data_IF_804999710993
#
_entry.id   IF_804999710993
#
_cell.length_a   1.000
_cell.length_b   1.000
_cell.length_c   1.000
_cell.angle_alpha   90.00
_cell.angle_beta   90.00
_cell.angle_gamma   90.00
#
_symmetry.space_group_name_H-M   'P 1'
#
loop_
_entity.id
_entity.type
_entity.pdbx_description
1 polymer ?
#
# COMPACT_ATOMS: atom_id res chain seq x y z
N UNK A 1 42.18 10.86 -31.84
CA UNK A 1 43.61 11.53 -31.20
C UNK A 1 42.34 13.39 -32.06
N UNK A 2 42.16 14.10 -31.49
CA UNK A 2 41.29 15.24 -31.83
C UNK A 2 42.68 16.48 -31.56
N UNK A 3 43.29 16.73 -33.45
CA UNK A 3 43.79 17.93 -33.25
C UNK A 3 43.14 19.19 -33.07
N UNK A 4 43.85 19.85 -32.40
CA UNK A 4 43.36 21.54 -31.85
C UNK A 4 43.73 21.96 -32.82
N UNK A 5 42.74 22.85 -33.70
CA UNK A 5 42.65 23.78 -34.50
C UNK A 5 43.60 24.04 -34.03
N UNK A 6 43.83 25.25 -33.27
CA UNK A 6 44.57 25.74 -32.49
C UNK A 6 46.39 26.38 -31.89
N UNK A 7 47.53 26.05 -32.17
CA UNK A 7 48.34 26.02 -31.89
C UNK A 7 48.82 26.64 -30.10
N UNK A 8 48.87 25.76 -29.43
CA UNK A 8 48.43 26.67 -27.74
C UNK A 8 50.17 26.99 -27.65
N UNK A 9 50.43 28.36 -27.32
CA UNK A 9 51.51 28.78 -26.72
C UNK A 9 52.44 27.51 -26.00
N UNK A 10 53.70 27.91 -25.79
CA UNK A 10 54.73 26.97 -24.92
C UNK A 10 54.00 27.53 -23.38
N UNK A 11 54.28 28.75 -23.27
CA UNK A 11 54.41 29.02 -21.45
C UNK A 11 52.59 28.53 -21.34
N UNK A 12 51.31 28.52 -22.41
CA UNK A 12 50.17 28.08 -21.57
C UNK A 12 49.88 26.24 -21.83
N UNK A 13 50.43 25.81 -22.29
CA UNK A 13 50.33 24.02 -22.40
C UNK A 13 50.70 23.09 -21.19
N UNK A 14 51.39 23.88 -19.79
CA UNK A 14 51.08 23.35 -18.85
C UNK A 14 49.85 24.46 -17.97
N UNK A 15 49.05 25.02 -17.92
CA UNK A 15 47.74 25.79 -17.49
C UNK A 15 46.72 24.69 -18.34
N UNK A 16 46.65 24.73 -19.55
CA UNK A 16 46.06 24.11 -20.47
C UNK A 16 45.85 22.38 -20.30
N UNK A 17 46.84 21.78 -19.93
CA UNK A 17 47.03 20.02 -19.86
C UNK A 17 45.81 20.19 -18.73
N UNK A 18 46.79 21.15 -17.16
CA UNK A 18 45.67 21.66 -15.88
C UNK A 18 44.19 21.34 -15.88
N UNK A 19 43.55 22.41 -16.80
CA UNK A 19 42.38 23.06 -17.22
C UNK A 19 41.64 21.64 -17.83
N UNK A 20 41.98 21.33 -18.75
CA UNK A 20 41.52 19.90 -19.26
C UNK A 20 41.81 18.46 -18.35
N UNK A 21 42.25 18.54 -17.27
CA UNK A 21 42.46 17.10 -16.40
C UNK A 21 40.98 17.73 -15.53
N UNK A 22 40.93 18.97 -14.72
CA UNK A 22 40.07 19.84 -14.04
C UNK A 22 38.40 19.51 -14.60
N UNK A 23 38.56 20.25 -16.36
CA UNK A 23 36.94 19.93 -16.66
C UNK A 23 36.66 18.13 -16.23
N UNK A 24 37.76 17.47 -17.27
CA UNK A 24 37.49 15.91 -17.14
C UNK A 24 36.83 15.64 -15.64
N UNK A 25 37.79 15.91 -14.54
CA UNK A 25 37.36 15.98 -13.31
C UNK A 25 36.00 16.28 -12.87
N UNK A 26 35.51 17.39 -12.97
CA UNK A 26 34.55 17.85 -13.14
C UNK A 26 33.40 17.27 -13.17
N UNK A 27 33.47 16.98 -14.26
CA UNK A 27 32.28 16.00 -15.51
C UNK A 27 31.96 14.54 -14.67
N UNK A 28 33.22 13.56 -14.79
CA UNK A 28 33.26 12.69 -13.69
C UNK A 28 32.57 12.76 -12.46
N UNK A 29 33.06 13.71 -11.69
CA UNK A 29 32.32 14.08 -10.91
C UNK A 29 31.00 14.58 -10.48
N UNK A 30 30.44 15.65 -11.18
CA UNK A 30 29.48 16.20 -11.82
C UNK A 30 28.02 14.75 -12.08
N UNK A 31 28.81 13.71 -13.25
CA UNK A 31 27.81 12.67 -13.36
C UNK A 31 27.94 11.56 -12.29
N UNK A 32 28.34 11.60 -11.56
CA UNK A 32 28.59 10.34 -10.54
C UNK A 32 27.56 10.77 -9.55
N UNK A 33 27.79 11.96 -8.94
CA UNK A 33 26.47 12.80 -8.20
C UNK A 33 25.46 12.63 -8.66
N UNK A 34 25.42 13.10 -9.72
CA UNK A 34 23.82 13.07 -10.93
C UNK A 34 23.59 11.43 -11.02
N UNK A 35 24.14 10.42 -11.43
CA UNK A 35 23.90 9.09 -11.09
C UNK A 35 23.48 8.63 -9.63
N UNK A 36 24.22 9.19 -8.50
CA UNK A 36 24.26 8.57 -7.35
C UNK A 36 22.68 9.24 -6.66
N UNK A 37 22.30 10.51 -6.84
CA UNK A 37 20.82 11.48 -6.72
C UNK A 37 19.78 10.49 -7.48
N UNK A 38 20.29 10.27 -8.88
CA UNK A 38 18.88 9.33 -9.65
C UNK A 38 18.80 8.19 -9.03
N UNK A 39 19.32 7.35 -8.57
CA UNK A 39 19.33 5.94 -8.29
C UNK A 39 19.43 5.92 -6.80
N UNK A 40 19.55 7.00 -5.70
CA UNK A 40 19.41 6.58 -4.54
C UNK A 40 18.38 8.16 -4.19
N UNK A 41 17.06 8.10 -4.40
CA UNK A 41 16.09 9.52 -4.68
C UNK A 41 15.61 9.87 -3.00
N UNK A 42 15.86 10.76 -2.52
CA UNK A 42 15.07 10.98 -1.79
C UNK A 42 13.34 11.14 -1.96
N UNK A 43 12.17 10.18 -1.13
CA UNK A 43 11.18 10.13 -1.41
C UNK A 43 10.57 11.02 -0.97
N UNK A 44 9.43 12.59 -1.22
CA UNK A 44 8.81 12.86 -0.35
C UNK A 44 7.39 12.94 -0.35
N UNK A 45 6.90 13.09 0.50
CA UNK A 45 5.14 12.76 1.34
C UNK A 45 4.81 14.06 1.78
N UNK A 46 3.51 14.64 1.12
CA UNK A 46 3.62 16.16 1.82
C UNK A 46 1.84 16.17 2.30
N UNK A 47 1.67 16.95 3.06
CA UNK A 47 -0.02 17.24 3.11
C UNK A 47 0.00 18.77 3.51
N UNK A 48 -0.73 19.46 2.83
CA UNK A 48 -1.53 20.80 3.35
C UNK A 48 -2.76 20.85 3.67
N UNK A 49 -3.10 21.23 5.03
CA UNK A 49 -4.16 21.51 5.28
C UNK A 49 -5.21 22.25 4.89
N UNK A 50 -4.50 23.47 4.11
CA UNK A 50 -5.60 24.50 3.77
C UNK A 50 -5.90 24.08 2.67
N UNK A 51 -5.71 23.22 1.54
CA UNK A 51 -6.25 22.16 0.73
C UNK A 51 -6.59 21.06 0.80
N UNK A 52 -7.08 20.67 1.80
CA UNK A 52 -7.37 18.96 2.16
C UNK A 52 -7.90 18.18 0.87
N UNK A 53 -8.53 18.73 -0.09
CA UNK A 53 -8.68 17.74 -0.71
C UNK A 53 -7.71 17.92 -2.40
N UNK A 54 -6.46 18.35 -2.47
CA UNK A 54 -5.63 18.78 -3.02
C UNK A 54 -5.33 17.40 -3.49
N UNK A 55 -5.52 16.90 -5.00
CA UNK A 55 -4.74 15.37 -5.66
C UNK A 55 -3.42 15.51 -5.30
N UNK A 56 -2.68 16.81 -5.10
CA UNK A 56 -1.17 17.00 -4.61
C UNK A 56 -0.42 16.53 -3.28
N UNK A 57 -1.74 16.23 -2.48
CA UNK A 57 -1.16 15.79 -1.28
C UNK A 57 -1.36 14.06 -1.52
N UNK A 58 -0.22 13.81 -0.79
CA UNK A 58 0.79 12.36 -0.70
C UNK A 58 0.43 11.17 0.70
N UNK A 59 0.63 12.33 1.57
CA UNK A 59 0.02 11.47 3.08
C UNK A 59 -1.14 11.18 3.16
N UNK A 60 -1.13 9.98 3.69
CA UNK A 60 -2.60 9.28 3.37
C UNK A 60 -3.54 9.41 4.83
N UNK A 61 -4.68 9.27 4.65
CA UNK A 61 -5.54 9.86 5.69
C UNK A 61 -5.23 10.65 7.09
N UNK A 62 -4.92 11.59 7.03
CA UNK A 62 -4.36 12.52 8.26
C UNK A 62 -5.52 12.25 9.39
N UNK A 63 -5.73 11.55 10.50
CA UNK A 63 -6.95 11.15 11.63
C UNK A 63 -6.34 11.56 13.13
N UNK A 64 -7.21 11.92 13.87
CA UNK A 64 -6.96 11.28 15.66
C UNK A 64 -6.92 9.68 15.94
N UNK A 65 -6.27 9.64 17.14
CA UNK A 65 -6.38 8.00 17.84
C UNK A 65 -8.13 7.47 17.82
N UNK A 66 -8.63 8.84 17.55
CA UNK A 66 -10.14 7.82 17.51
C UNK A 66 -10.92 7.69 16.40
N UNK A 67 -9.74 7.59 14.99
CA UNK A 67 -9.84 7.94 13.48
C UNK A 67 -10.88 8.91 13.11
N UNK A 68 -11.38 9.92 13.81
CA UNK A 68 -11.58 11.32 13.35
C UNK A 68 -10.99 11.90 12.21
N UNK A 69 -11.39 12.12 11.08
CA UNK A 69 -10.43 12.61 10.11
C UNK A 69 -9.92 14.14 10.57
N UNK A 70 -8.74 14.39 10.47
CA UNK A 70 -7.82 15.43 11.24
C UNK A 70 -7.13 16.74 9.92
N UNK A 71 -8.62 16.32 9.10
CA UNK A 71 -8.07 17.39 7.79
C UNK A 71 -7.64 19.09 8.00
N UNK A 72 -7.74 19.82 9.02
CA UNK A 72 -7.75 20.96 9.30
C UNK A 72 -6.51 21.42 9.86
N UNK A 73 -5.65 20.95 10.08
CA UNK A 73 -4.48 20.92 10.65
C UNK A 73 -4.55 20.86 12.78
N UNK A 74 -5.51 20.93 12.98
CA UNK A 74 -6.20 21.14 14.24
C UNK A 74 -5.49 19.94 15.26
N UNK A 75 -4.32 19.93 16.05
CA UNK A 75 -4.02 18.66 16.59
C UNK A 75 -4.62 19.53 18.12
N UNK A 76 -4.98 18.97 19.29
CA UNK A 76 -4.97 19.27 20.22
C UNK A 76 -4.57 19.06 21.66
N UNK A 77 -4.27 19.68 22.41
CA UNK A 77 -2.97 19.30 23.62
C UNK A 77 -3.28 17.61 24.48
N UNK A 78 -2.61 16.92 24.09
CA UNK A 78 -2.02 15.42 24.29
C UNK A 78 -3.23 14.32 23.43
N UNK A 79 -3.95 15.41 22.49
CA UNK A 79 -4.69 14.35 21.19
C UNK A 79 -2.86 13.60 20.37
N UNK A 80 -3.46 12.47 19.51
CA UNK A 80 -1.80 11.95 18.98
C UNK A 80 -2.41 12.64 17.57
N UNK A 81 -1.72 12.83 16.30
CA UNK A 81 -2.49 13.03 15.05
C UNK A 81 -1.40 11.68 14.25
N UNK A 82 -2.23 11.11 13.39
CA UNK A 82 -1.45 9.94 12.50
C UNK A 82 -1.95 10.16 11.36
N UNK A 83 -1.12 10.12 10.61
CA UNK A 83 -1.09 9.81 9.26
C UNK A 83 -0.31 8.71 8.58
N UNK A 84 -0.37 8.66 7.25
CA UNK A 84 0.59 7.59 6.22
C UNK A 84 1.04 8.27 5.06
N UNK A 85 3.03 7.48 5.45
CA UNK A 85 3.23 7.62 3.65
C UNK A 85 3.84 6.41 3.32
N UNK A 86 3.32 6.21 2.00
CA UNK A 86 3.86 4.69 1.40
C UNK A 86 5.04 5.23 0.20
N UNK A 87 6.08 4.01 0.72
CA UNK A 87 7.27 3.96 0.06
C UNK A 87 7.83 2.64 -0.12
N UNK A 88 8.04 2.58 -1.28
CA UNK A 88 8.66 0.97 -1.96
C UNK A 88 9.77 1.42 -1.06
N UNK A 89 11.19 0.53 -0.99
CA UNK A 89 12.44 0.43 -0.68
C UNK A 89 12.40 0.52 0.87
N UNK A 90 14.05 0.56 1.07
CA UNK A 90 15.00 0.53 1.95
C UNK A 90 15.15 1.98 2.05
N UNK A 91 14.78 2.70 3.61
CA UNK A 91 15.23 3.70 3.81
C UNK A 91 16.49 4.06 5.09
N UNK A 92 17.34 5.21 5.09
CA UNK A 92 18.24 5.01 6.11
C UNK A 92 17.43 6.19 7.02
N UNK A 93 17.24 7.17 6.46
CA UNK A 93 16.95 8.30 7.05
C UNK A 93 15.41 8.72 6.87
N UNK A 94 14.75 9.11 7.69
CA UNK A 94 13.20 10.04 7.86
C UNK A 94 13.78 11.66 8.39
N UNK A 95 13.56 12.22 7.28
CA UNK A 95 12.96 14.15 7.85
C UNK A 95 11.84 14.16 7.60
N UNK A 96 11.02 14.56 8.85
CA UNK A 96 9.94 15.20 9.37
C UNK A 96 9.78 16.63 9.26
N UNK A 97 8.72 16.97 8.53
CA UNK A 97 9.14 18.87 8.96
C UNK A 97 7.96 19.27 9.26
N UNK A 98 6.90 20.17 9.64
CA UNK A 98 5.77 21.11 9.49
C UNK A 98 6.08 22.87 9.69
N UNK A 99 4.76 23.03 9.08
CA UNK A 99 4.67 24.77 9.56
C UNK A 99 3.26 24.97 10.06
N UNK A 100 3.44 25.79 11.29
CA UNK A 100 2.52 26.18 11.90
C UNK A 100 1.59 27.33 11.03
N UNK A 101 0.24 27.03 11.45
CA UNK A 101 -0.58 28.76 11.10
C UNK A 101 0.32 29.70 11.70
N UNK A 102 0.11 31.44 11.07
CA UNK A 102 0.67 32.29 11.55
C UNK A 102 -0.07 32.59 13.19
N UNK A 103 -1.03 31.98 13.12
CA UNK A 103 -2.01 32.57 14.77
C UNK A 103 -1.87 31.49 15.87
N UNK A 104 -0.94 29.90 15.26
CA UNK A 104 -0.81 29.08 16.23
C UNK A 104 -0.06 29.08 17.04
N UNK A 105 -0.63 28.91 18.87
CA UNK A 105 0.57 28.45 19.52
C UNK A 105 2.03 27.58 18.92
N UNK A 106 3.18 27.87 19.71
CA UNK A 106 4.43 27.40 19.49
C UNK A 106 4.61 26.08 20.60
N UNK A 107 4.50 25.23 20.16
CA UNK A 107 5.18 23.91 21.04
C UNK A 107 6.12 23.88 21.85
N UNK A 108 6.35 23.50 23.10
CA UNK A 108 8.14 23.54 23.58
C UNK A 108 8.42 21.76 23.47
N UNK A 109 7.21 20.84 23.44
CA UNK A 109 7.27 19.69 23.00
C UNK A 109 6.61 18.61 21.90
N UNK A 110 7.34 18.46 21.13
CA UNK A 110 6.01 17.60 19.77
C UNK A 110 7.32 16.37 19.37
N UNK A 111 6.79 14.41 19.82
CA UNK A 111 7.43 13.91 19.30
C UNK A 111 7.05 13.48 18.36
N UNK A 112 7.63 12.59 17.58
CA UNK A 112 7.39 11.63 16.11
C UNK A 112 7.79 10.38 16.39
N UNK A 113 7.19 9.87 15.95
CA UNK A 113 6.78 8.08 16.31
C UNK A 113 6.61 7.75 14.78
N UNK A 114 7.72 7.01 14.05
CA UNK A 114 7.23 6.22 12.76
C UNK A 114 7.23 4.92 13.26
N UNK A 115 6.23 4.00 12.30
CA UNK A 115 6.43 2.47 12.38
C UNK A 115 6.08 2.22 11.28
N UNK A 116 6.48 0.54 10.33
CA UNK A 116 6.40 0.28 9.30
C UNK A 116 5.70 -1.17 9.00
N UNK A 117 4.61 -1.11 8.58
CA UNK A 117 4.28 -2.54 8.18
C UNK A 117 2.80 -2.01 7.44
N UNK A 118 2.26 -3.15 6.80
CA UNK A 118 0.67 -2.57 5.91
C UNK A 118 -0.49 -2.35 6.88
N UNK A 119 -1.01 -0.86 6.44
CA UNK A 119 -2.02 0.18 6.81
C UNK A 119 -2.64 -1.29 7.59
N UNK A 120 -3.46 -2.15 6.99
CA UNK A 120 -4.15 -3.16 7.20
C UNK A 120 -3.88 -3.77 8.66
N UNK A 121 -2.29 -4.11 9.16
CA UNK A 121 -2.19 -5.03 10.34
C UNK A 121 -1.79 -4.03 10.82
N UNK A 122 -1.86 -2.74 11.21
CA UNK A 122 -2.61 -1.69 12.24
C UNK A 122 -3.92 -2.11 12.77
N UNK A 123 -4.43 -2.52 11.87
CA UNK A 123 -6.24 -2.34 12.59
C UNK A 123 -6.40 -3.11 14.05
N UNK A 124 -7.26 -2.22 14.65
CA UNK A 124 -7.72 -3.32 15.88
C UNK A 124 -8.09 -4.94 15.75
N UNK A 125 -7.37 -5.84 16.70
CA UNK A 125 -7.76 -7.32 16.52
C UNK A 125 -9.40 -7.46 16.93
N UNK A 126 -10.40 -7.43 16.03
CA UNK A 126 -10.98 -8.21 15.91
C UNK A 126 -11.49 -9.62 16.85
N UNK A 127 -12.96 -10.43 16.87
CA UNK A 127 -13.27 -11.24 17.15
C UNK A 127 -12.70 -12.74 16.40
N UNK A 128 -12.27 -13.53 16.93
CA UNK A 128 -11.71 -14.97 16.40
C UNK A 128 -12.84 -15.24 15.58
N UNK A 129 -12.31 -15.76 14.14
CA UNK A 129 -13.74 -16.47 13.70
C UNK A 129 -12.91 -18.02 13.47
N UNK A 130 -13.88 -18.98 12.73
CA UNK A 130 -14.18 -19.81 13.66
C UNK A 130 -14.36 -20.98 12.08
N UNK A 131 -15.56 -20.48 12.01
CA UNK A 131 -16.69 -21.37 10.93
C UNK A 131 -16.39 -20.62 9.72
N UNK A 132 -17.24 -21.37 8.53
CA UNK A 132 -17.66 -20.45 7.67
C UNK A 132 -19.08 -19.90 8.23
N UNK A 133 -19.40 -18.69 6.84
CA UNK A 133 -20.92 -18.17 7.15
C UNK A 133 -22.03 -19.34 7.01
N UNK A 134 -22.37 -19.24 7.39
CA UNK A 134 -23.79 -20.14 7.91
C UNK A 134 -24.59 -19.85 6.30
N UNK A 135 -24.56 -20.57 5.86
CA UNK A 135 -25.74 -20.31 4.38
C UNK A 135 -26.24 -21.71 3.67
N UNK A 136 -27.82 -21.77 3.56
CA UNK A 136 -28.00 -22.95 3.02
C UNK A 136 -28.07 -22.77 1.23
N UNK A 137 -26.97 -23.86 0.88
CA UNK A 137 -26.33 -24.22 -0.17
C UNK A 137 -26.85 -25.48 -1.26
N UNK A 138 -27.21 -25.15 -2.25
CA UNK A 138 -27.81 -26.37 -3.14
C UNK A 138 -26.81 -26.04 -4.30
N UNK A 139 -26.96 -27.59 -5.27
CA UNK A 139 -26.83 -27.56 -6.30
C UNK A 139 -27.72 -28.11 -7.19
N UNK A 140 -28.26 -27.57 -8.31
CA UNK A 140 -29.71 -27.95 -8.90
C UNK A 140 -28.75 -27.98 -10.33
N UNK A 141 -28.63 -29.18 -11.19
CA UNK A 141 -28.46 -29.55 -12.22
C UNK A 141 -26.99 -28.82 -11.85
N UNK A 142 -26.31 -28.16 -12.54
CA UNK A 142 -24.73 -27.97 -12.65
C UNK A 142 -24.78 -26.30 -12.42
N UNK A 143 -25.74 -25.87 -11.89
CA UNK A 143 -25.73 -24.19 -10.60
C UNK A 143 -26.20 -24.57 -9.48
N UNK A 144 -24.91 -24.12 -9.06
CA UNK A 144 -25.34 -23.89 -7.74
C UNK A 144 -26.03 -22.67 -7.25
N UNK A 145 -26.42 -22.42 -5.64
CA UNK A 145 -27.80 -21.42 -5.48
C UNK A 145 -27.29 -21.13 -3.68
N UNK A 146 -27.43 -20.23 -3.00
CA UNK A 146 -27.47 -20.01 -1.86
C UNK A 146 -29.36 -19.63 -1.61
N UNK A 147 -29.95 -19.80 -0.47
CA UNK A 147 -31.12 -20.01 -0.26
C UNK A 147 -31.07 -18.89 1.16
N UNK A 148 -31.68 -17.59 0.52
CA UNK A 148 -32.12 -16.22 1.45
C UNK A 148 -33.14 -16.07 1.84
N UNK A 149 -33.94 -16.08 3.17
CA UNK A 149 -35.03 -15.50 3.18
C UNK A 149 -36.30 -16.07 2.37
N UNK A 150 -35.98 -16.94 1.77
CA UNK A 150 -37.28 -18.10 0.68
C UNK A 150 -36.76 -18.13 -0.51
N UNK A 151 -35.78 -17.23 -1.12
CA UNK A 151 -35.23 -16.46 -2.05
C UNK A 151 -33.55 -17.66 -2.85
N UNK A 152 -33.51 -18.07 -4.35
CA UNK A 152 -32.53 -18.93 -4.48
C UNK A 152 -31.73 -17.70 -5.05
N UNK A 153 -30.38 -17.19 -4.65
CA UNK A 153 -29.55 -16.71 -5.83
C UNK A 153 -28.82 -17.83 -6.05
N UNK A 154 -28.66 -17.59 -7.43
CA UNK A 154 -27.79 -18.44 -8.31
C UNK A 154 -26.44 -17.71 -7.99
N UNK A 155 -24.82 -18.52 -8.16
CA UNK A 155 -23.74 -18.51 -8.44
C UNK A 155 -23.66 -18.22 -10.16
N UNK A 156 -22.26 -16.98 -10.43
CA UNK A 156 -22.45 -16.55 -11.66
C UNK A 156 -21.09 -17.90 -12.24
N UNK A 157 -20.80 -18.90 -11.39
CA UNK A 157 -20.12 -20.20 -12.30
C UNK A 157 -19.85 -20.51 -10.85
N UNK A 158 -19.51 -22.26 -11.20
CA UNK A 158 -18.84 -23.00 -10.35
C UNK A 158 -17.46 -22.86 -9.58
N UNK A 159 -16.81 -21.84 -10.11
CA UNK A 159 -15.16 -20.95 -9.61
C UNK A 159 -15.86 -19.80 -8.47
N UNK A 160 -17.05 -19.07 -9.20
CA UNK A 160 -17.46 -18.19 -7.47
C UNK A 160 -17.92 -18.72 -6.81
N UNK A 161 -18.90 -19.96 -6.87
CA UNK A 161 -18.88 -20.94 -5.48
C UNK A 161 -17.82 -21.44 -5.03
N UNK A 162 -16.70 -22.60 -5.49
CA UNK A 162 -15.92 -23.18 -5.08
C UNK A 162 -15.04 -22.00 -4.56
N UNK A 163 -14.94 -20.62 -4.66
CA UNK A 163 -14.32 -19.61 -4.24
C UNK A 163 -14.86 -19.08 -2.42
N UNK A 164 -15.89 -20.23 -2.17
CA UNK A 164 -16.72 -19.06 -0.81
C UNK A 164 -16.35 -20.52 -0.43
N UNK A 165 -16.63 -21.73 -0.55
CA UNK A 165 -17.21 -23.10 -0.02
C UNK A 165 -16.65 -24.16 -0.58
N UNK A 166 -16.50 -24.96 0.16
CA UNK A 166 -16.15 -26.43 -0.28
C UNK A 166 -17.32 -26.86 -1.32
N UNK A 167 -17.49 -27.72 -2.28
CA UNK A 167 -18.18 -28.51 -2.97
C UNK A 167 -19.32 -29.40 -2.26
N UNK A 168 -18.42 -30.32 -1.37
CA UNK A 168 -19.31 -31.09 -0.18
C UNK A 168 -20.26 -30.14 0.69
N UNK A 169 -20.71 -28.71 0.15
CA UNK A 169 -21.14 -28.33 1.38
C UNK A 169 -22.86 -28.07 0.42
N UNK A 170 -22.48 -28.52 -0.63
CA UNK A 170 -24.07 -27.99 -1.65
C UNK A 170 -25.01 -29.38 -1.14
N UNK A 171 -26.19 -29.06 -1.17
CA UNK A 171 -27.20 -30.42 -1.14
C UNK A 171 -27.59 -30.31 -3.18
N UNK A 172 -27.66 -31.66 -3.42
CA UNK A 172 -27.94 -31.75 -4.39
C UNK A 172 -29.40 -32.03 -4.37
N UNK A 173 -30.45 -31.15 -5.26
CA UNK A 173 -31.73 -31.07 -5.96
C UNK A 173 -32.31 -31.20 -7.21
N UNK A 174 -33.44 -31.17 -7.65
CA UNK A 174 -33.74 -31.14 -8.70
C UNK A 174 -34.66 -30.22 -9.22
N UNK A 175 -34.60 -30.63 -10.45
CA UNK A 175 -35.48 -28.98 -11.55
C UNK A 175 -36.85 -28.53 -10.58
N UNK A 176 -37.44 -29.50 -10.35
CA UNK A 176 -39.01 -29.50 -9.43
C UNK A 176 -38.48 -28.45 -8.23
N UNK A 177 -37.38 -28.46 -7.37
CA UNK A 177 -36.98 -27.63 -6.64
C UNK A 177 -37.09 -26.10 -6.78
N UNK A 178 -36.52 -25.82 -8.12
CA UNK A 178 -36.72 -24.60 -8.57
C UNK A 178 -38.23 -24.03 -8.68
N UNK A 179 -38.71 -25.20 -9.25
CA UNK A 179 -40.44 -24.37 -9.15
C UNK A 179 -41.01 -24.02 -8.09
N UNK A 180 -40.90 -24.38 -6.99
CA UNK A 180 -41.24 -24.57 -5.50
C UNK A 180 -40.70 -23.27 -4.61
N UNK A 181 -39.58 -22.26 -5.61
CA UNK A 181 -39.12 -21.67 -4.85
C UNK A 181 -38.75 -20.04 -6.16
N UNK A 182 -38.56 -18.73 -5.03
CA UNK A 182 -38.15 -17.41 -6.05
C UNK A 182 -36.49 -17.93 -6.23
N UNK A 183 -36.72 -17.44 -7.61
CA UNK A 183 -35.71 -17.41 -8.01
C UNK A 183 -34.85 -16.13 -8.33
N UNK A 184 -33.88 -15.55 -7.58
CA UNK A 184 -33.33 -14.37 -7.95
C UNK A 184 -32.44 -14.10 -9.02
N UNK A 185 -33.00 -12.82 -9.81
CA UNK A 185 -31.71 -12.07 -11.09
C UNK A 185 -30.83 -11.68 -10.50
N UNK A 186 -30.43 -11.31 -9.35
CA UNK A 186 -28.93 -11.09 -8.99
C UNK A 186 -28.06 -12.49 -8.47
N UNK A 187 -26.84 -12.41 -8.80
CA UNK A 187 -26.02 -13.55 -9.09
C UNK A 187 -24.89 -13.25 -7.84
N UNK A 188 -24.61 -14.09 -7.45
CA UNK A 188 -23.33 -14.19 -6.62
C UNK A 188 -22.07 -14.49 -7.01
N UNK A 189 -21.07 -13.68 -6.95
CA UNK A 189 -19.51 -13.54 -7.52
C UNK A 189 -18.97 -13.96 -6.55
N UNK A 190 -17.47 -14.39 -6.91
CA UNK A 190 -16.49 -14.65 -6.44
C UNK A 190 -16.60 -14.20 -5.10
N UNK A 191 -15.74 -15.21 -4.03
CA UNK A 191 -15.52 -14.63 -2.77
C UNK A 191 -14.75 -13.43 -2.65
N UNK A 192 -15.31 -12.31 -1.83
CA UNK A 192 -14.28 -11.23 -1.39
C UNK A 192 -12.94 -11.40 -0.73
N UNK A 193 -11.97 -10.81 -1.29
CA UNK A 193 -10.42 -10.58 -1.55
C UNK A 193 -10.01 -11.53 -2.47
N UNK A 194 -10.84 -12.29 -3.39
CA UNK A 194 -10.33 -12.94 -4.70
C UNK A 194 -9.81 -12.27 -5.53
N UNK A 195 -8.78 -12.64 -5.90
CA UNK A 195 -8.01 -11.85 -7.38
C UNK A 195 -8.51 -12.92 -8.93
N UNK A 196 -8.91 -11.66 -9.75
CA UNK A 196 -9.39 -12.22 -11.00
C UNK A 196 -8.88 -11.41 -12.04
N UNK A 197 -8.34 -12.07 -13.05
CA UNK A 197 -8.11 -11.28 -14.29
C UNK A 197 -8.60 -11.27 -15.45
N UNK A 198 -9.05 -10.10 -16.33
CA UNK A 198 -9.83 -9.75 -17.39
C UNK A 198 -9.25 -9.05 -18.34
N UNK A 199 -9.31 -9.60 -19.66
CA UNK A 199 -8.32 -8.74 -20.79
C UNK A 199 -7.07 -8.62 -19.74
N UNK A 200 -6.51 -7.15 -20.24
CA UNK A 200 -4.77 -7.58 -19.63
C UNK A 200 -5.21 -6.41 -18.26
N UNK A 201 -6.05 -7.12 -17.10
CA UNK A 201 -6.18 -5.98 -15.93
C UNK A 201 -6.75 -7.25 -14.97
N UNK A 202 -5.72 -6.88 -13.75
CA UNK A 202 -5.68 -7.28 -12.42
C UNK A 202 -7.14 -6.88 -12.02
N UNK A 203 -7.65 -7.33 -11.31
CA UNK A 203 -8.84 -6.46 -10.28
C UNK A 203 -8.92 -7.95 -8.66
N UNK A 204 -9.35 -7.12 -7.89
CA UNK A 204 -9.46 -7.76 -6.45
C UNK A 204 -11.08 -7.77 -6.11
N UNK A 205 -11.73 -8.51 -5.81
CA UNK A 205 -12.74 -8.41 -5.21
C UNK A 205 -13.01 -7.65 -3.74
N UNK A 206 -14.04 -6.25 -4.07
CA UNK A 206 -13.57 -5.83 -2.55
C UNK A 206 -15.24 -5.84 -1.92
N UNK A 207 -16.02 -6.21 -2.37
CA UNK A 207 -17.26 -6.61 -1.93
C UNK A 207 -18.35 -6.90 -2.82
N UNK A 208 -19.23 -8.06 -2.44
CA UNK A 208 -20.18 -8.28 -3.22
C UNK A 208 -20.60 -8.07 -4.78
N UNK A 209 -20.39 -6.83 -4.32
CA UNK A 209 -21.04 -5.38 -6.11
C UNK A 209 -20.14 -4.87 -6.92
N UNK A 210 -18.79 -5.17 -6.17
CA UNK A 210 -17.20 -4.42 -6.44
C UNK A 210 -15.84 -4.66 -7.00
N UNK A 211 -15.20 -4.80 -7.73
CA UNK A 211 -14.26 -5.06 -8.13
C UNK A 211 -13.11 -4.01 -8.25
N UNK A 212 -11.89 -4.10 -7.59
CA UNK A 212 -10.96 -2.77 -7.95
C UNK A 212 -9.92 -2.85 -8.77
N UNK A 213 -9.26 -2.57 -10.00
CA UNK A 213 -8.11 -2.85 -10.38
C UNK A 213 -7.27 -2.28 -9.89
N UNK A 214 -6.06 -3.07 -10.04
CA UNK A 214 -4.90 -2.49 -9.44
C UNK A 214 -3.76 -1.63 -10.58
N UNK A 215 -3.23 -0.46 -10.13
CA UNK A 215 -2.94 0.70 -10.84
C UNK A 215 -1.48 0.20 -11.14
N UNK A 216 -0.95 -1.12 -11.18
CA UNK A 216 0.30 -1.61 -11.59
C UNK A 216 0.32 -2.80 -11.38
N UNK A 217 1.64 -4.15 -11.93
CA UNK A 217 1.84 -5.14 -11.55
C UNK A 217 2.90 -5.00 -9.95
N UNK A 218 3.65 -3.66 -10.37
CA UNK A 218 4.67 -3.41 -9.20
C UNK A 218 3.90 -2.67 -7.68
N UNK A 219 2.24 -2.11 -7.87
CA UNK A 219 1.43 -1.90 -6.90
C UNK A 219 1.10 -3.47 -6.17
N UNK A 220 0.27 -4.24 -6.92
CA UNK A 220 -0.04 -5.85 -6.75
C UNK A 220 1.29 -6.35 -6.02
N UNK A 221 2.63 -6.72 -6.26
CA UNK A 221 3.25 -6.64 -5.31
C UNK A 221 3.91 -6.55 -4.03
N UNK A 222 3.87 -5.08 -4.04
CA UNK A 222 4.22 -4.28 -3.09
C UNK A 222 3.00 -4.21 -1.88
N UNK A 223 1.76 -4.42 -2.17
CA UNK A 223 1.05 -4.53 -1.46
C UNK A 223 0.49 -6.32 -0.42
N UNK A 224 2.00 -7.25 -1.19
CA UNK A 224 1.98 -8.51 -1.01
C UNK A 224 1.15 -9.60 -1.65
N UNK A 225 0.49 -9.12 -2.41
CA UNK A 225 -0.08 -10.30 -3.37
C UNK A 225 0.81 -10.73 -4.14
N UNK A 226 0.62 -12.10 -5.05
CA UNK A 226 1.13 -12.70 -5.98
C UNK A 226 0.29 -13.24 -7.31
N UNK A 227 1.19 -12.75 -8.52
CA UNK A 227 0.39 -13.23 -9.39
C UNK A 227 0.00 -14.89 -9.80
N UNK A 228 0.40 -15.36 -9.14
CA UNK A 228 0.00 -16.66 -8.83
C UNK A 228 -1.66 -17.67 -8.51
N UNK A 229 -2.33 -16.33 -7.72
CA UNK A 229 -3.15 -16.05 -6.66
C UNK A 229 -4.41 -15.61 -8.01
N UNK A 230 -4.40 -15.27 -8.91
CA UNK A 230 -4.82 -14.29 -10.07
C UNK A 230 -5.62 -15.75 -11.15
N UNK A 231 -6.71 -15.41 -10.81
CA UNK A 231 -7.39 -16.03 -11.80
C UNK A 231 -8.14 -15.80 -13.16
N UNK A 232 -8.53 -16.46 -14.29
CA UNK A 232 -8.70 -16.03 -15.02
C UNK A 232 -10.31 -16.16 -14.81
N UNK A 233 -11.06 -14.58 -15.09
CA UNK A 233 -12.29 -14.52 -15.20
C UNK A 233 -13.04 -14.82 -16.80
N UNK A 234 -14.00 -14.36 -16.81
CA UNK A 234 -15.49 -14.57 -17.98
C UNK A 234 -15.84 -13.08 -18.01
N UNK A 235 -16.28 -12.51 -19.38
CA UNK A 235 -17.09 -11.12 -19.14
C UNK A 235 -18.05 -11.69 -18.63
N UNK A 236 -19.05 -12.87 -18.49
CA UNK A 236 -19.95 -13.08 -17.70
C UNK A 236 -19.67 -12.91 -16.49
N UNK A 237 -18.77 -13.58 -15.84
CA UNK A 237 -18.61 -13.82 -14.32
C UNK A 237 -17.90 -12.07 -13.80
N UNK A 238 -17.11 -11.53 -14.61
CA UNK A 238 -16.53 -10.30 -14.41
C UNK A 238 -17.81 -8.84 -14.36
N UNK A 239 -18.87 -9.29 -15.51
CA UNK A 239 -19.97 -8.23 -15.71
C UNK A 239 -20.87 -7.83 -14.39
N UNK A 240 -21.18 -8.67 -13.44
CA UNK A 240 -22.01 -8.63 -12.24
C UNK A 240 -21.20 -7.76 -11.83
N UNK A 241 -20.10 -6.98 -11.66
CA UNK A 241 -19.03 -6.19 -10.43
C UNK A 241 -19.42 -4.79 -11.19
N UNK A 242 -19.37 -3.59 -10.24
CA UNK A 242 -19.59 -2.63 -10.74
C UNK A 242 -17.72 -2.46 -10.00
N UNK A 243 -17.02 -1.42 -11.39
CA UNK A 243 -15.59 -0.84 -10.98
C UNK A 243 -15.45 0.13 -10.19
N UNK A 244 -14.37 -0.64 -9.02
CA UNK A 244 -14.18 0.80 -7.91
C UNK A 244 -13.25 1.52 -8.63
N UNK A 245 -12.59 2.33 -7.18
CA UNK A 245 -11.34 2.96 -7.55
C UNK A 245 -10.29 2.44 -8.23
N UNK A 246 -9.30 2.58 -8.18
CA UNK A 246 -7.77 1.97 -8.79
C UNK A 246 -7.27 1.87 -7.54
N UNK A 247 -6.76 0.88 -7.03
CA UNK A 247 -5.81 0.27 -5.86
C UNK A 247 -4.53 0.96 -6.34
N UNK A 248 -3.98 1.93 -5.44
CA UNK A 248 -3.02 2.53 -5.23
C UNK A 248 -1.55 1.59 -4.22
N UNK A 249 -0.39 2.11 -4.13
CA UNK A 249 0.65 2.17 -3.25
C UNK A 249 -0.02 3.04 -2.23
N UNK A 250 -0.39 2.42 -0.96
CA UNK A 250 -0.89 2.52 0.07
C UNK A 250 -2.38 2.79 0.52
N UNK A 251 -3.12 1.43 -0.63
CA UNK A 251 -3.99 1.35 -0.15
C UNK A 251 -4.20 0.45 0.86
N UNK A 252 -4.74 0.99 1.99
CA UNK A 252 -5.25 -0.19 2.60
C UNK A 252 -5.87 -1.58 2.33
N UNK A 253 -5.43 -2.91 2.82
CA UNK A 253 -5.94 -4.56 2.33
C UNK A 253 -7.40 -3.89 2.57
N UNK A 254 -8.42 -4.44 1.47
CA UNK A 254 -10.08 -4.71 1.77
C UNK A 254 -10.06 -5.51 2.20
N UNK A 255 -11.44 -6.34 2.76
CA UNK A 255 -12.02 -7.17 3.29
C UNK A 255 -11.95 -8.45 2.74
N UNK A 256 -11.54 -9.71 3.14
CA UNK A 256 -11.25 -10.68 2.47
C UNK A 256 -9.83 -11.20 2.11
N UNK A 257 -8.98 -10.33 2.61
CA UNK A 257 -7.40 -10.35 2.55
C UNK A 257 -7.11 -11.23 3.86
N UNK A 258 -6.06 -12.21 3.00
CA UNK A 258 -5.60 -13.14 4.15
C UNK A 258 -4.20 -12.66 4.38
N UNK A 259 -3.66 -12.40 6.06
CA UNK A 259 -2.54 -12.28 6.15
C UNK A 259 -2.30 -13.35 7.42
N UNK A 260 -0.60 -13.47 7.21
CA UNK A 260 0.10 -14.48 7.91
C UNK A 260 1.26 -13.99 9.23
N UNK A 261 0.82 -13.56 10.13
CA UNK A 261 1.83 -12.99 11.42
C UNK A 261 3.04 -14.17 11.53
N UNK A 262 4.19 -14.00 10.65
CA UNK A 262 5.52 -15.19 10.66
C UNK A 262 6.11 -15.10 12.47
N UNK A 263 6.12 -13.81 12.84
CA UNK A 263 6.36 -14.15 14.38
C UNK A 263 5.24 -15.03 15.22
N UNK A 264 4.05 -14.88 15.36
CA UNK A 264 2.78 -15.38 16.39
C UNK A 264 2.18 -16.80 15.39
N UNK A 265 2.59 -16.70 14.33
CA UNK A 265 2.43 -18.09 12.86
C UNK A 265 0.89 -17.56 13.44
N UNK A 266 -0.19 -16.35 13.51
CA UNK A 266 -1.54 -16.47 13.30
C UNK A 266 -1.95 -15.69 11.93
N UNK A 267 -2.76 -16.85 11.33
CA UNK A 267 -3.44 -15.97 10.31
C UNK A 267 -4.79 -14.92 10.85
N UNK A 268 -4.57 -13.86 9.90
CA UNK A 268 -5.49 -13.36 9.89
C UNK A 268 -6.97 -12.83 8.72
N UNK A 269 -7.98 -12.40 8.84
CA UNK A 269 -8.46 -12.23 7.84
C UNK A 269 -8.85 -10.81 8.06
N UNK A 270 -8.73 -9.79 6.72
CA UNK A 270 -9.43 -8.48 6.99
C UNK A 270 -11.15 -8.76 6.94
N UNK A 271 -11.54 -8.09 7.35
CA UNK A 271 -13.40 -8.45 7.25
C UNK A 271 -13.42 -6.57 8.53
N UNK A 272 -14.38 -5.95 7.57
CA UNK A 272 -15.34 -4.54 8.64
C UNK A 272 -14.13 -3.56 9.53
N UNK A 273 -12.97 -3.45 8.62
CA UNK A 273 -12.21 -2.65 9.15
C UNK A 273 -10.81 -3.20 10.19
N UNK A 274 -11.39 -4.73 10.58
CA UNK A 274 -10.72 -5.21 11.87
C UNK A 274 -9.92 -5.99 10.94
N UNK A 275 -9.11 -6.50 11.90
CA UNK A 275 -7.80 -7.80 11.52
C UNK A 275 -8.68 -8.90 12.59
N UNK A 276 -9.20 -9.89 11.94
CA UNK A 276 -9.94 -11.61 12.60
C UNK A 276 -9.18 -12.53 13.17
N UNK A 277 -8.65 -12.88 14.00
CA UNK A 277 -7.88 -14.15 13.90
C UNK A 277 -8.69 -15.02 13.29
N UNK A 278 -8.09 -15.90 12.29
CA UNK A 278 -8.51 -17.39 11.96
C UNK A 278 -7.76 -18.28 12.67
N UNK A 279 -9.15 -18.90 13.27
CA UNK A 279 -8.48 -20.61 14.73
C UNK A 279 -7.99 -21.60 13.38
N UNK A 280 -7.47 -22.18 13.76
CA UNK A 280 -7.20 -23.52 13.15
C UNK A 280 -8.70 -24.30 13.32
N UNK A 281 -8.70 -24.59 12.21
CA UNK A 281 -9.71 -25.52 11.46
C UNK A 281 -9.78 -25.51 10.19
N UNK A 282 -10.90 -26.32 9.71
CA UNK A 282 -11.25 -26.69 8.49
C UNK A 282 -11.83 -25.36 7.81
N UNK A 283 -12.16 -23.86 8.57
CA UNK A 283 -12.32 -22.82 7.85
C UNK A 283 -11.33 -22.17 7.40
N UNK A 284 -10.09 -21.97 7.94
CA UNK A 284 -8.70 -21.37 7.57
C UNK A 284 -8.06 -22.58 7.04
N UNK A 285 -8.32 -23.48 6.91
CA UNK A 285 -7.20 -24.55 5.63
C UNK A 285 -8.11 -24.05 4.25
N UNK A 286 -9.56 -23.75 4.38
CA UNK A 286 -9.87 -23.63 3.39
C UNK A 286 -9.50 -22.08 2.86
N UNK A 287 -9.73 -21.37 3.49
CA UNK A 287 -9.23 -19.75 3.37
C UNK A 287 -7.70 -20.06 2.41
N UNK A 288 -6.71 -20.31 3.40
CA UNK A 288 -5.51 -20.93 2.81
C UNK A 288 -5.09 -21.84 1.39
N UNK A 289 -6.00 -22.61 1.27
CA UNK A 289 -6.49 -23.32 -0.42
C UNK A 289 -6.72 -22.32 -1.27
N UNK A 290 -7.18 -21.03 -0.90
CA UNK A 290 -7.98 -20.21 -1.79
C UNK A 290 -7.46 -18.46 -2.52
N UNK A 291 -6.27 -18.47 -1.15
CA UNK A 291 -5.52 -17.30 -1.32
C UNK A 291 -4.47 -17.60 -0.31
N UNK A 292 -3.10 -16.71 -0.93
CA UNK A 292 -1.75 -17.04 -0.59
C UNK A 292 -1.31 -15.96 0.67
N UNK A 293 -1.70 -15.99 1.79
CA UNK A 293 -1.51 -14.91 2.44
C UNK A 293 -0.45 -13.62 2.79
N UNK A 294 -0.37 -12.53 3.02
CA UNK A 294 0.52 -11.56 2.58
C UNK A 294 1.30 -11.80 4.61
N UNK A 295 2.42 -11.79 4.10
CA UNK A 295 3.31 -12.09 5.11
C UNK A 295 3.16 -10.84 6.00
N UNK A 296 3.55 -10.78 7.03
CA UNK A 296 3.54 -9.36 7.91
C UNK A 296 4.26 -9.81 9.45
N UNK A 297 4.43 -9.24 10.14
CA UNK A 297 5.80 -9.56 11.61
C UNK A 297 5.38 -8.50 12.29
N UNK A 298 4.57 -8.62 13.53
CA UNK A 298 4.38 -8.16 15.17
C UNK A 298 5.33 -7.64 15.03
N UNK A 299 6.45 -8.42 15.81
CA UNK A 299 7.76 -8.07 16.01
C UNK A 299 8.18 -6.34 14.95
N UNK A 300 8.34 -6.61 13.59
CA UNK A 300 8.93 -5.51 13.21
C UNK A 300 7.89 -4.20 12.96
N UNK A 301 6.46 -4.60 13.28
CA UNK A 301 5.71 -3.69 13.19
C UNK A 301 5.30 -2.67 14.70
N UNK A 302 6.38 -3.62 15.27
CA UNK A 302 6.46 -2.53 16.51
C UNK A 302 7.65 -1.81 16.73
N UNK A 303 8.45 -1.95 16.25
CA UNK A 303 9.68 -1.13 15.86
C UNK A 303 9.54 0.34 15.58
N UNK A 304 10.30 1.37 16.34
CA UNK A 304 9.78 2.59 16.57
C UNK A 304 11.31 3.73 15.97
N UNK A 305 10.69 4.12 15.37
CA UNK A 305 12.05 5.49 15.15
C UNK A 305 11.32 7.08 15.59
N UNK A 306 11.80 7.15 16.46
CA UNK A 306 11.38 8.57 17.36
C UNK A 306 12.10 9.59 16.82
N UNK A 307 11.61 11.06 16.59
CA UNK A 307 12.69 11.98 16.77
C UNK A 307 11.54 13.15 17.40
N UNK A 308 11.89 14.32 18.41
CA UNK A 308 11.64 15.39 19.07
C UNK A 308 12.00 16.13 17.68
N UNK A 309 10.65 17.41 17.71
CA UNK A 309 10.97 18.71 16.83
C UNK A 309 11.73 19.33 17.55
N UNK A 310 12.72 20.39 16.00
CA UNK A 310 13.23 21.36 16.23
C UNK A 310 13.22 22.54 15.76
N UNK A 311 12.58 23.55 16.39
CA UNK A 311 12.08 24.86 15.46
C UNK A 311 13.36 25.22 14.67
N UNK A 312 12.74 25.64 13.36
CA UNK A 312 13.67 26.04 12.08
C UNK A 312 14.33 27.94 12.78
N UNK A 313 14.64 28.06 11.59
CA UNK A 313 15.67 29.63 11.92
C UNK A 313 14.73 30.37 11.88
N UNK A 314 13.18 30.38 11.30
CA UNK A 314 12.02 31.27 11.20
C UNK A 314 10.75 31.13 12.19
N UNK A 315 10.90 30.28 13.06
CA UNK A 315 10.46 30.23 14.57
C UNK A 315 9.01 29.34 13.79
N UNK A 316 8.36 29.50 12.90
CA UNK A 316 6.98 28.71 12.78
C UNK A 316 7.34 27.43 11.90
N UNK A 317 8.19 27.18 11.01
CA UNK A 317 8.90 25.74 10.98
C UNK A 317 8.94 24.82 11.69
N UNK A 318 8.91 23.51 12.02
CA UNK A 318 9.63 22.72 12.84
C UNK A 318 10.33 21.44 11.93
N UNK A 319 11.24 20.93 12.29
CA UNK A 319 11.74 19.86 11.68
C UNK A 319 12.72 18.59 12.62
N UNK A 320 12.42 17.40 12.55
CA UNK A 320 13.27 16.49 13.27
C UNK A 320 13.91 15.64 11.98
N UNK A 321 14.93 14.79 12.35
CA UNK A 321 15.19 13.72 11.59
C UNK A 321 15.58 12.22 12.37
N UNK A 322 15.24 11.28 12.20
CA UNK A 322 15.64 10.09 12.94
C UNK A 322 16.46 9.05 11.56
N UNK A 323 16.82 8.10 12.52
CA UNK A 323 17.21 7.01 11.62
C UNK A 323 15.85 5.54 11.19
N UNK A 324 15.76 5.60 10.14
CA UNK A 324 15.00 4.67 9.52
C UNK A 324 15.36 3.00 9.47
N UNK A 325 16.62 3.05 9.24
CA UNK A 325 17.20 1.81 9.01
C UNK A 325 16.79 0.30 9.76
N UNK A 326 16.18 0.76 11.01
CA UNK A 326 16.29 -0.56 11.84
C UNK A 326 14.41 -0.94 11.40
N UNK A 327 13.80 -0.24 11.13
CA UNK A 327 12.30 -0.21 10.53
C UNK A 327 12.32 -1.10 8.96
N UNK A 328 12.60 -2.21 9.02
CA UNK A 328 12.65 -3.51 8.10
C UNK A 328 11.90 -3.44 6.99
N UNK A 329 11.64 -3.65 6.12
CA UNK A 329 11.68 -3.78 4.73
C UNK A 329 10.93 -4.71 4.82
N UNK A 330 9.91 -5.61 3.49
CA UNK A 330 9.51 -6.81 3.85
C UNK A 330 8.07 -7.31 4.30
N UNK A 331 7.49 -6.40 5.30
CA UNK A 331 5.86 -6.79 5.95
C UNK A 331 5.32 -5.43 5.70
N UNK A 332 5.53 -4.81 4.59
CA UNK A 332 4.95 -3.72 4.47
C UNK A 332 5.23 -2.45 3.88
N UNK A 333 4.68 -1.77 3.28
CA UNK A 333 5.42 -0.27 2.51
C UNK A 333 4.93 0.65 3.22
N UNK A 334 3.83 0.52 4.27
CA UNK A 334 3.48 1.96 5.05
C UNK A 334 3.73 2.34 6.33
N UNK A 335 5.12 3.93 6.17
CA UNK A 335 5.04 4.27 7.51
C UNK A 335 4.33 5.02 8.31
N UNK A 336 3.49 4.73 8.97
CA UNK A 336 2.86 5.33 10.38
C UNK A 336 3.03 6.19 11.05
N UNK A 337 3.12 7.61 10.95
CA UNK A 337 3.70 8.20 11.31
C UNK A 337 2.41 9.28 12.35
N UNK A 338 2.94 9.34 13.63
CA UNK A 338 2.12 9.67 14.87
C UNK A 338 3.07 10.64 15.13
N UNK A 339 2.35 12.12 15.18
CA UNK A 339 2.80 13.29 16.11
C UNK A 339 1.95 13.18 17.42
N UNK A 340 3.10 13.06 18.56
CA UNK A 340 2.20 13.53 20.22
C UNK A 340 2.93 14.12 20.88
N UNK A 341 2.34 13.97 22.53
CA UNK A 341 3.12 14.95 23.45
C UNK A 341 2.87 16.81 22.86
N UNK A 342 2.07 16.85 22.28
CA UNK A 342 2.00 18.39 22.39
C UNK A 342 1.18 19.27 23.50
N UNK A 343 2.01 20.04 24.16
CA UNK A 343 1.92 21.36 25.34
C UNK A 343 0.73 22.10 24.96
N UNK A 344 0.41 22.39 23.69
CA UNK A 344 -0.85 23.11 23.63
C UNK A 344 -1.58 22.83 22.25
N UNK A 345 -2.39 23.42 22.28
CA UNK A 345 -3.13 23.22 20.86
C UNK A 345 -2.32 23.87 19.58
N UNK A 346 -2.02 23.01 19.08
CA UNK A 346 -1.35 23.83 17.64
C UNK A 346 -2.15 23.31 16.39
N UNK A 347 -2.19 24.27 15.62
CA UNK A 347 -2.47 24.41 13.49
C UNK A 347 -1.46 24.17 12.80
N UNK A 348 -1.70 23.15 12.40
CA UNK A 348 -0.09 22.83 11.12
C UNK A 348 -0.94 23.11 9.58
N UNK A 349 -0.37 23.78 8.68
CA UNK A 349 -0.77 24.46 7.88
C UNK A 349 -0.26 23.56 6.69
N UNK A 350 1.12 22.76 6.84
CA UNK A 350 1.36 21.91 6.12
C UNK A 350 2.49 20.34 6.75
N UNK A 351 2.57 18.97 6.26
CA UNK A 351 2.84 18.68 7.11
C UNK A 351 3.99 17.63 6.01
N UNK A 352 4.95 17.44 5.88
CA UNK A 352 5.59 16.89 5.05
C UNK A 352 6.66 15.52 5.33
N UNK A 353 7.25 14.94 4.95
CA UNK A 353 7.55 13.42 5.50
C UNK A 353 8.78 13.10 4.27
N UNK A 354 9.74 13.13 4.46
CA UNK A 354 11.38 12.44 3.27
C UNK A 354 12.09 11.33 3.91
N UNK A 355 12.19 10.07 2.58
CA UNK A 355 12.79 9.54 3.21
C UNK A 355 14.33 9.51 2.12
N UNK A 356 15.14 9.00 2.86
CA UNK A 356 16.42 8.72 1.99
C UNK A 356 16.97 7.26 1.51
N UNK A 357 16.63 7.27 0.40
CA UNK A 357 17.39 5.55 -0.02
C UNK A 357 18.89 5.39 0.69
N UNK A 358 18.07 4.02 0.85
CA UNK A 358 19.63 3.40 1.09
C UNK A 358 20.49 2.88 0.18
N UNK A 359 21.82 3.21 -0.01
CA UNK A 359 22.63 2.62 -1.17
C UNK A 359 23.04 1.62 -1.10
N UNK A 360 21.83 0.92 -1.48
CA UNK A 360 21.98 -0.69 -1.36
C UNK A 360 21.57 -1.25 -2.45
N UNK A 361 21.94 -2.32 -2.87
CA UNK A 361 22.15 -3.35 -4.25
C UNK A 361 20.56 -3.71 -4.34
N UNK A 362 19.89 -3.99 -3.39
CA UNK A 362 18.29 -3.82 -3.65
C UNK A 362 17.48 -2.59 -4.28
N UNK A 363 17.73 -1.34 -3.18
CA UNK A 363 17.45 -0.46 -4.52
C UNK A 363 17.54 -0.19 -5.86
N UNK A 364 18.89 -0.51 -5.86
CA UNK A 364 19.44 -0.36 -7.32
C UNK A 364 18.55 -0.90 -7.84
N UNK A 365 18.56 -2.31 -7.51
CA UNK A 365 17.69 -3.26 -8.67
C UNK A 365 16.62 -3.05 -8.81
N UNK A 366 15.81 -2.58 -7.62
CA UNK A 366 14.33 -1.83 -7.62
C UNK A 366 14.21 -0.77 -9.03
N UNK A 367 15.15 -0.02 -8.57
CA UNK A 367 15.20 1.72 -9.61
C UNK A 367 15.23 1.14 -10.67
N UNK A 368 16.10 0.30 -11.24
CA UNK A 368 16.71 -0.69 -12.63
C UNK A 368 15.21 -0.98 -13.48
N UNK A 369 15.07 -1.54 -12.12
CA UNK A 369 13.63 -2.68 -13.08
C UNK A 369 12.65 -1.36 -13.42
N UNK A 370 12.42 -0.25 -12.42
CA UNK A 370 11.10 0.82 -12.58
C UNK A 370 11.51 1.91 -14.21
N UNK A 371 13.12 1.81 -13.96
CA UNK A 371 13.75 2.61 -15.69
C UNK A 371 13.36 1.74 -16.85
N UNK A 372 13.78 -0.22 -16.49
CA UNK A 372 13.28 -0.74 -17.43
C UNK A 372 11.74 -1.20 -18.28
N UNK A 373 11.23 -1.13 -16.67
CA UNK A 373 9.57 -1.20 -17.53
C UNK A 373 9.31 -0.03 -17.97
N UNK A 374 9.30 1.41 -17.33
CA UNK A 374 8.85 3.12 -18.08
C UNK A 374 9.29 2.73 -19.68
N UNK A 375 10.80 2.09 -20.08
CA UNK A 375 11.41 2.25 -21.46
C UNK A 375 10.51 1.28 -22.07
N UNK A 376 10.31 -0.17 -21.78
CA UNK A 376 9.81 -0.82 -22.18
C UNK A 376 8.05 -0.40 -22.90
N UNK A 377 7.41 0.08 -21.51
CA UNK A 377 5.77 0.65 -21.97
C UNK A 377 5.83 2.12 -23.06
N UNK A 378 6.47 2.91 -22.41
CA UNK A 378 7.23 3.85 -23.93
C UNK A 378 7.45 3.25 -25.23
N UNK A 379 8.30 2.01 -25.41
CA UNK A 379 8.66 1.81 -26.70
C UNK A 379 7.67 1.05 -27.23
N UNK A 380 6.44 0.49 -26.59
CA UNK A 380 5.67 -0.93 -26.99
C UNK A 380 6.79 -2.28 -27.25
N UNK A 381 7.22 -2.22 -26.51
CA UNK A 381 8.60 -3.67 -26.82
C UNK A 381 7.52 -4.91 -26.00
N UNK A 382 6.41 -4.69 -25.89
CA UNK A 382 5.42 -5.97 -24.92
C UNK A 382 4.72 -6.00 -25.77
N UNK A 383 4.54 -6.82 -27.18
CA UNK A 383 3.79 -8.04 -27.76
C UNK A 383 4.44 -9.07 -27.83
#
# INVERSE_FOLDING_TARGET
MFQLPLAIPPHLKRSYRIARVFLYVFFIAGTSLFLVQTFFPTLTFSFNFRTPSSSKNSLLDPHSDKDIPATNGKITQNEMFITTASAIGEFSLADISFSLEKKSALPNTLEVTLKRSYRSFFLPTGVPLTNFPEESLYRVDDTYYALRDGTLYPFVSDNAYLSRYPDTFAIDESRDFLANHLVSEEWIGYRVGSLVSFADGVFLIVSETEMRPFGSPEILLALGYRFEDVRPASEEEIGIYKRGRIILIGTQHPDGTLLLDTDTNTYYLIEDNLKHPLESGDYRNFIRSKQTPIVVSSKASEEEAKCTFEPGLFGQSFSCQTEVASLHSGFGNDFRVTIEKSDTDIDISTLQVSFESVKSKQNMRLILSKIKQRLLSRFGVNQ
#
